data_IF_412012149515
#
_entry.id   IF_412012149515
#
_cell.length_a   1.000
_cell.length_b   1.000
_cell.length_c   1.000
_cell.angle_alpha   90.00
_cell.angle_beta   90.00
_cell.angle_gamma   90.00
#
_symmetry.space_group_name_H-M   'P 1'
#
loop_
_entity.id
_entity.type
_entity.pdbx_description
1 polymer ?
#
# COMPACT_ATOMS: atom_id res chain seq x y z
N UNK A 1 5.66 -9.77 -14.86
CA UNK A 1 6.11 -11.24 -13.63
C UNK A 1 6.89 -11.65 -14.72
N UNK A 2 7.42 -12.58 -13.42
CA UNK A 2 8.58 -13.07 -14.46
C UNK A 2 8.39 -14.92 -14.14
N UNK A 3 7.16 -15.20 -13.73
CA UNK A 3 6.58 -16.81 -13.45
C UNK A 3 5.19 -16.37 -13.30
N UNK A 4 4.50 -17.35 -13.58
CA UNK A 4 3.07 -17.82 -13.58
C UNK A 4 2.43 -18.53 -11.98
N UNK A 5 1.57 -18.22 -11.63
CA UNK A 5 1.56 -19.00 -10.26
C UNK A 5 1.01 -20.21 -10.89
N UNK A 6 1.47 -21.18 -10.28
CA UNK A 6 1.00 -22.48 -10.70
C UNK A 6 -0.70 -23.18 -9.61
N UNK A 7 -1.45 -23.01 -10.78
CA UNK A 7 -2.94 -23.60 -10.26
C UNK A 7 -3.20 -24.66 -8.97
N UNK A 8 -2.38 -25.67 -9.75
CA UNK A 8 -2.02 -27.47 -9.04
C UNK A 8 -1.41 -26.66 -7.38
N UNK A 9 0.08 -26.02 -7.64
CA UNK A 9 0.61 -25.49 -6.48
C UNK A 9 -0.67 -25.01 -5.24
N UNK A 10 -1.17 -24.17 -5.83
CA UNK A 10 -2.23 -23.40 -5.30
C UNK A 10 -3.10 -24.16 -4.28
N UNK A 11 -3.71 -25.09 -5.49
CA UNK A 11 -4.48 -26.00 -4.71
C UNK A 11 -4.18 -26.84 -3.63
N UNK A 12 -3.29 -27.37 -4.12
CA UNK A 12 -2.16 -28.40 -2.73
C UNK A 12 -1.75 -27.77 -1.62
N UNK A 13 -1.17 -26.05 -1.57
CA UNK A 13 -1.11 -25.20 -0.67
C UNK A 13 -2.74 -25.02 0.38
N UNK A 14 -3.59 -24.63 -0.61
CA UNK A 14 -4.82 -24.53 -0.01
C UNK A 14 -5.49 -25.78 1.27
N UNK A 15 -5.35 -26.69 0.48
CA UNK A 15 -5.64 -28.39 0.82
C UNK A 15 -4.64 -28.75 2.49
N UNK A 16 -3.94 -28.17 2.29
CA UNK A 16 -3.15 -27.99 3.71
C UNK A 16 -3.81 -27.73 4.80
N UNK A 17 -4.98 -26.84 4.74
CA UNK A 17 -5.56 -25.95 5.36
C UNK A 17 -6.88 -26.82 5.98
N UNK A 18 -7.36 -27.37 5.11
CA UNK A 18 -8.50 -28.10 4.64
C UNK A 18 -8.42 -29.57 4.28
N UNK A 19 -7.88 -30.78 4.48
CA UNK A 19 -7.36 -31.63 3.82
C UNK A 19 -8.19 -32.86 3.24
N UNK A 20 -9.70 -32.55 3.87
CA UNK A 20 -10.98 -33.37 3.57
C UNK A 20 -11.85 -32.52 2.94
N UNK A 21 -11.74 -30.94 2.50
CA UNK A 21 -12.37 -30.57 1.70
C UNK A 21 -11.85 -30.25 0.12
N UNK A 22 -13.25 -30.53 -0.66
CA UNK A 22 -12.71 -30.30 -1.89
C UNK A 22 -12.04 -28.41 -2.51
N UNK A 23 -11.41 -28.33 -2.85
CA UNK A 23 -10.62 -26.54 -2.84
C UNK A 23 -10.45 -26.08 -4.72
N UNK A 24 -12.16 -25.26 -5.05
CA UNK A 24 -11.99 -24.89 -6.30
C UNK A 24 -10.85 -23.64 -6.06
N UNK A 25 -10.04 -23.13 -7.27
CA UNK A 25 -9.51 -21.99 -7.42
C UNK A 25 -9.52 -21.68 -9.07
N UNK A 26 -10.17 -20.74 -8.73
CA UNK A 26 -10.49 -19.84 -10.58
C UNK A 26 -9.59 -18.33 -10.23
N UNK A 27 -9.00 -18.05 -11.00
CA UNK A 27 -8.55 -16.99 -11.15
C UNK A 27 -9.39 -15.46 -11.54
N UNK A 28 -9.39 -14.57 -10.83
CA UNK A 28 -10.09 -13.64 -10.60
C UNK A 28 -9.97 -12.76 -11.59
N UNK A 29 -8.92 -11.75 -11.21
CA UNK A 29 -7.84 -10.55 -11.22
C UNK A 29 -6.31 -10.66 -11.43
N UNK A 30 -5.78 -9.82 -12.06
CA UNK A 30 -4.43 -9.22 -12.32
C UNK A 30 -4.55 -7.38 -11.99
N UNK A 31 -3.53 -7.01 -11.20
CA UNK A 31 -2.97 -5.71 -11.18
C UNK A 31 -1.68 -5.72 -11.40
N UNK A 32 -1.16 -4.48 -10.81
CA UNK A 32 0.40 -4.35 -11.55
C UNK A 32 1.21 -5.42 -10.74
N UNK A 33 1.15 -5.68 -8.81
CA UNK A 33 2.03 -6.49 -8.21
C UNK A 33 1.13 -7.87 -8.21
N UNK A 34 -0.18 -7.87 -8.16
CA UNK A 34 -1.08 -8.52 -7.91
C UNK A 34 -1.40 -9.55 -8.83
N UNK A 35 -1.38 -11.09 -8.22
CA UNK A 35 -2.74 -11.98 -8.82
C UNK A 35 -3.45 -12.07 -7.77
N UNK A 36 -5.34 -12.09 -8.19
CA UNK A 36 -6.33 -12.64 -7.25
C UNK A 36 -6.90 -13.77 -7.78
N UNK A 37 -7.29 -14.50 -7.19
CA UNK A 37 -7.77 -16.07 -7.30
C UNK A 37 -8.96 -16.19 -6.48
N UNK A 38 -10.22 -16.79 -6.75
CA UNK A 38 -11.40 -16.89 -6.08
C UNK A 38 -11.15 -18.21 -5.21
N UNK A 39 -11.36 -18.73 -4.13
CA UNK A 39 -10.91 -19.26 -3.74
C UNK A 39 -12.68 -20.54 -2.85
N UNK A 40 -13.08 -21.86 -3.41
CA UNK A 40 -14.54 -21.86 -2.65
C UNK A 40 -13.81 -23.51 -2.24
N UNK A 41 -14.59 -23.45 -1.05
CA UNK A 41 -14.01 -24.64 0.04
C UNK A 41 -15.53 -24.78 0.95
N UNK A 42 -15.59 -25.68 1.19
CA UNK A 42 -16.54 -26.37 1.85
C UNK A 42 -16.74 -25.88 3.56
N UNK A 43 -17.41 -25.43 4.07
CA UNK A 43 -17.21 -25.16 5.52
C UNK A 43 -17.42 -23.27 5.56
N UNK A 44 -16.02 -22.74 4.88
CA UNK A 44 -15.85 -21.38 5.17
C UNK A 44 -16.67 -20.60 3.88
N UNK A 45 -17.07 -19.29 4.45
CA UNK A 45 -17.48 -18.26 3.13
C UNK A 45 -16.18 -17.89 1.98
N UNK A 46 -16.50 -17.31 1.11
CA UNK A 46 -15.78 -17.38 -0.23
C UNK A 46 -14.80 -16.65 0.01
N UNK A 47 -13.34 -17.01 -0.39
CA UNK A 47 -12.21 -16.80 -0.07
C UNK A 47 -11.57 -16.02 -1.19
N UNK A 48 -10.66 -15.23 -1.01
CA UNK A 48 -9.72 -14.83 -1.79
C UNK A 48 -8.32 -14.64 -1.56
N UNK A 49 -7.83 -15.52 -2.79
CA UNK A 49 -5.94 -15.73 -2.80
C UNK A 49 -5.24 -14.64 -3.46
N UNK A 50 -4.38 -13.93 -2.63
CA UNK A 50 -3.68 -13.07 -3.30
C UNK A 50 -2.84 -13.57 -3.41
N UNK A 51 -1.52 -13.26 -4.53
CA UNK A 51 -0.33 -13.74 -4.61
C UNK A 51 0.32 -12.46 -5.24
N UNK A 52 1.32 -11.86 -4.72
CA UNK A 52 1.71 -10.70 -4.90
C UNK A 52 3.58 -10.83 -5.63
N UNK A 53 3.87 -10.11 -5.88
CA UNK A 53 5.21 -9.91 -6.54
C UNK A 53 6.39 -9.54 -5.74
N UNK A 54 7.51 -10.13 -5.93
CA UNK A 54 8.57 -9.71 -4.23
C UNK A 54 9.03 -8.07 -4.68
N UNK A 55 8.65 -7.31 -4.53
CA UNK A 55 8.42 -5.57 -4.53
C UNK A 55 9.55 -4.90 -3.58
N UNK A 56 8.85 -5.48 -2.13
CA UNK A 56 9.64 -4.98 -1.22
C UNK A 56 9.34 -6.82 -0.33
N UNK A 57 10.33 -7.84 -0.62
CA UNK A 57 9.89 -8.88 -0.36
C UNK A 57 10.13 -8.77 1.45
N UNK A 58 8.85 -10.00 1.64
CA UNK A 58 8.58 -9.73 3.22
C UNK A 58 7.60 -8.81 3.64
N UNK A 59 8.27 -7.47 3.86
CA UNK A 59 7.90 -6.59 4.49
C UNK A 59 6.29 -5.83 4.24
N UNK A 60 6.44 -5.97 2.62
CA UNK A 60 5.29 -5.74 1.58
C UNK A 60 3.82 -6.51 2.75
N UNK A 61 3.82 -7.57 2.29
CA UNK A 61 3.41 -8.79 2.61
C UNK A 61 2.86 -8.59 4.16
N UNK A 62 3.92 -8.73 4.75
CA UNK A 62 3.90 -8.20 6.86
C UNK A 62 3.03 -7.10 7.32
N UNK A 63 3.50 -5.81 6.57
CA UNK A 63 2.71 -4.32 6.79
C UNK A 63 1.29 -4.55 6.28
N UNK A 64 1.19 -5.34 5.33
CA UNK A 64 -0.35 -5.21 4.91
C UNK A 64 -1.16 -6.19 5.87
N UNK A 65 -0.73 -7.60 6.00
CA UNK A 65 -1.53 -8.01 7.07
C UNK A 65 -1.61 -7.63 8.44
N UNK A 66 -0.70 -7.07 9.41
CA UNK A 66 -0.44 -6.04 9.91
C UNK A 66 -1.81 -4.71 10.23
N UNK A 67 -2.07 -4.13 8.70
CA UNK A 67 -2.59 -3.38 8.27
C UNK A 67 -3.95 -3.69 8.78
N UNK A 68 -4.67 -4.70 7.72
CA UNK A 68 -5.82 -5.19 7.92
C UNK A 68 -6.28 -4.83 9.52
N UNK A 69 -5.22 -6.29 10.04
CA UNK A 69 -5.88 -6.57 11.37
C UNK A 69 -6.17 -5.60 12.26
N UNK A 70 -5.19 -4.61 12.11
CA UNK A 70 -5.31 -3.73 13.16
C UNK A 70 -6.17 -3.00 13.07
N UNK A 71 -7.10 -2.39 11.95
CA UNK A 71 -7.97 -1.56 11.33
C UNK A 71 -9.14 -2.23 11.48
N UNK A 72 -9.70 -3.60 11.79
CA UNK A 72 -10.11 -4.48 11.87
C UNK A 72 -10.47 -3.94 13.28
N UNK A 73 -9.55 -3.67 14.29
CA UNK A 73 -9.36 -3.81 15.58
C UNK A 73 -10.06 -2.22 16.16
N UNK A 74 -9.78 -1.16 15.49
CA UNK A 74 -10.24 -0.13 15.57
C UNK A 74 -10.85 0.94 14.85
N UNK A 75 -11.69 0.39 14.04
CA UNK A 75 -12.60 0.66 12.43
C UNK A 75 -13.85 -0.05 12.86
N UNK A 76 -14.93 0.34 12.03
CA UNK A 76 -16.08 -0.88 11.37
C UNK A 76 -16.45 -0.60 10.11
N UNK A 77 -15.20 -0.33 9.33
CA UNK A 77 -15.13 -0.33 8.11
C UNK A 77 -15.54 -1.43 7.34
N UNK A 78 -16.18 -2.30 6.23
CA UNK A 78 -15.97 -3.34 6.12
C UNK A 78 -14.29 -3.87 5.64
N UNK A 79 -13.56 -4.75 5.65
CA UNK A 79 -12.73 -5.11 5.30
C UNK A 79 -12.65 -6.17 5.49
N UNK A 80 -11.40 -7.31 4.42
CA UNK A 80 -11.32 -8.82 4.10
C UNK A 80 -10.90 -9.02 5.42
N UNK A 81 -11.08 -10.60 5.88
CA UNK A 81 -10.53 -11.27 7.04
C UNK A 81 -9.46 -12.07 6.74
N UNK A 82 -8.36 -11.72 7.18
CA UNK A 82 -6.52 -12.60 6.76
C UNK A 82 -6.69 -13.40 7.22
N UNK A 83 -6.79 -14.85 7.11
CA UNK A 83 -7.21 -15.97 7.56
C UNK A 83 -6.26 -16.55 7.43
N UNK A 84 -5.05 -16.65 6.56
CA UNK A 84 -3.44 -16.87 6.92
C UNK A 84 -2.49 -16.33 5.73
N UNK A 85 -1.56 -16.53 5.57
CA UNK A 85 -0.67 -15.77 4.82
C UNK A 85 0.75 -16.49 4.68
N UNK A 86 1.83 -16.00 3.49
CA UNK A 86 3.21 -16.57 3.61
C UNK A 86 3.94 -14.84 2.84
N UNK A 87 4.69 -15.04 3.83
CA UNK A 87 5.55 -13.49 3.83
C UNK A 87 7.17 -14.16 2.87
N UNK A 88 7.36 -15.73 2.72
CA UNK A 88 8.39 -15.90 2.13
C UNK A 88 8.49 -16.64 0.88
N UNK A 89 8.78 -16.54 -0.06
CA UNK A 89 9.21 -16.76 -1.47
C UNK A 89 9.76 -18.56 -1.29
N UNK A 90 10.58 -18.84 -0.40
CA UNK A 90 10.42 -20.33 -0.22
C UNK A 90 9.17 -21.25 0.15
N UNK A 91 8.19 -20.55 0.05
CA UNK A 91 6.79 -20.74 0.22
C UNK A 91 6.73 -22.27 -1.00
N UNK A 92 5.98 -23.39 -0.92
CA UNK A 92 5.20 -24.17 -1.92
C UNK A 92 4.99 -23.54 -3.30
N UNK A 93 4.22 -21.99 -2.86
CA UNK A 93 4.20 -21.46 -4.43
C UNK A 93 5.40 -20.65 -4.76
N UNK A 94 5.93 -20.29 -4.18
CA UNK A 94 7.33 -19.26 -5.10
C UNK A 94 6.92 -17.97 -5.06
N UNK A 95 6.06 -17.44 -3.86
CA UNK A 95 5.59 -15.98 -4.04
C UNK A 95 4.94 -16.12 -2.75
N UNK A 96 4.71 -14.46 -2.34
CA UNK A 96 4.22 -14.09 -1.00
C UNK A 96 2.90 -13.97 -1.03
N UNK A 97 2.03 -14.55 -0.71
CA UNK A 97 0.52 -14.45 -0.90
C UNK A 97 -0.40 -14.37 0.29
N UNK A 98 -1.17 -13.56 0.62
CA UNK A 98 -2.55 -13.73 1.64
C UNK A 98 -4.07 -14.43 1.37
N UNK A 99 -4.33 -15.24 2.08
CA UNK A 99 -5.87 -15.75 1.80
C UNK A 99 -6.43 -15.06 2.66
N UNK A 100 -7.55 -14.52 2.07
CA UNK A 100 -8.35 -13.70 3.44
C UNK A 100 -9.93 -14.07 3.01
N UNK A 101 -11.39 -13.47 3.20
CA UNK A 101 -12.12 -13.29 2.87
C UNK A 101 -12.64 -13.19 1.61
N UNK A 102 -13.45 -13.33 0.79
CA UNK A 102 -13.93 -12.36 0.11
C UNK A 102 -15.22 -10.96 0.43
N UNK A 103 -14.92 -10.15 -0.13
CA UNK A 103 -16.03 -8.65 0.01
C UNK A 103 -17.00 -8.92 -1.10
N UNK A 104 -18.12 -8.82 -0.84
CA UNK A 104 -19.18 -8.82 -2.18
C UNK A 104 -19.29 -7.07 -2.04
N UNK A 105 -19.82 -6.99 -3.70
CA UNK A 105 -20.38 -5.73 -4.19
C UNK A 105 -19.66 -5.27 -5.62
N UNK A 106 -19.41 -4.14 -5.98
CA UNK A 106 -18.88 -4.24 -7.26
C UNK A 106 -18.46 -2.67 -6.53
N UNK A 107 -17.21 -2.41 -7.59
CA UNK A 107 -16.16 -1.17 -7.27
C UNK A 107 -16.79 0.13 -8.16
N UNK A 108 -16.44 1.00 -6.82
CA UNK A 108 -17.35 2.39 -7.01
C UNK A 108 -16.88 2.76 -7.86
N UNK A 109 -16.01 2.42 -8.91
CA UNK A 109 -15.60 3.01 -9.94
C UNK A 109 -16.71 2.71 -11.60
N UNK A 110 -16.91 1.84 -11.26
CA UNK A 110 -18.16 1.00 -12.14
C UNK A 110 -19.32 2.00 -11.66
N UNK A 111 -19.99 1.82 -10.51
CA UNK A 111 -21.40 2.11 -9.79
C UNK A 111 -21.57 4.03 -9.71
N UNK A 112 -20.29 4.75 -9.55
CA UNK A 112 -20.20 5.94 -9.65
C UNK A 112 -21.10 7.13 -10.17
N UNK A 113 -21.40 6.58 -11.62
CA UNK A 113 -21.92 7.70 -12.58
C UNK A 113 -23.87 7.16 -11.88
N UNK A 114 -24.09 6.24 -11.46
CA UNK A 114 -25.14 5.53 -11.17
C UNK A 114 -25.74 5.58 -9.95
N UNK A 115 -24.92 5.55 -8.88
CA UNK A 115 -25.75 6.09 -7.89
C UNK A 115 -25.92 7.39 -7.26
N UNK A 116 -27.12 7.73 -6.62
CA UNK A 116 -27.62 8.69 -6.29
C UNK A 116 -27.01 9.96 -5.41
N UNK A 117 -27.32 11.27 -5.71
CA UNK A 117 -26.55 12.04 -4.67
C UNK A 117 -26.61 12.07 -3.02
N UNK A 118 -27.65 11.24 -2.83
CA UNK A 118 -27.89 11.21 -0.99
C UNK A 118 -26.95 9.80 -0.88
N UNK A 119 -27.11 8.66 -1.88
CA UNK A 119 -25.75 8.01 -1.47
C UNK A 119 -24.88 8.46 -1.34
N UNK A 120 -24.06 9.05 -2.62
CA UNK A 120 -23.02 9.46 -2.02
C UNK A 120 -22.80 10.09 -1.02
N UNK A 121 -23.50 10.95 -0.98
CA UNK A 121 -23.43 11.84 0.34
C UNK A 121 -23.27 11.02 1.68
N UNK A 122 -24.14 10.13 2.03
CA UNK A 122 -24.14 8.57 2.99
C UNK A 122 -22.39 8.40 2.77
N UNK A 123 -21.76 7.63 2.01
CA UNK A 123 -20.76 7.39 1.71
C UNK A 123 -19.38 8.15 2.00
N UNK A 124 -19.54 9.35 1.71
CA UNK A 124 -18.79 10.23 2.32
C UNK A 124 -18.60 10.82 3.91
N UNK A 125 -20.15 10.44 4.31
CA UNK A 125 -19.90 10.45 5.65
C UNK A 125 -19.56 9.36 6.46
N UNK A 126 -19.92 7.94 5.89
CA UNK A 126 -19.39 7.24 6.58
C UNK A 126 -17.44 6.90 6.27
N UNK A 127 -17.27 7.41 5.35
CA UNK A 127 -15.51 7.19 5.01
C UNK A 127 -15.03 8.79 6.19
N UNK A 128 -15.52 9.84 6.54
CA UNK A 128 -15.18 10.75 7.11
C UNK A 128 -15.31 10.49 8.52
N UNK A 129 -16.46 9.50 9.41
CA UNK A 129 -16.04 8.85 10.17
C UNK A 129 -15.46 8.07 10.21
N UNK A 130 -15.09 6.89 9.43
CA UNK A 130 -13.85 5.93 9.18
C UNK A 130 -12.40 6.73 9.29
N UNK A 131 -12.21 7.76 8.95
CA UNK A 131 -10.87 8.33 8.96
C UNK A 131 -10.99 8.90 10.47
N UNK A 132 -11.97 9.91 11.09
CA UNK A 132 -11.72 9.94 12.09
C UNK A 132 -11.75 8.98 13.50
N UNK A 133 -11.96 7.74 13.25
CA UNK A 133 -11.39 6.63 13.72
C UNK A 133 -10.14 6.57 13.84
N UNK A 134 -9.87 6.17 12.71
CA UNK A 134 -8.05 5.65 12.30
C UNK A 134 -7.20 6.93 12.99
N UNK A 135 -7.82 7.86 12.89
CA UNK A 135 -7.01 9.22 13.49
C UNK A 135 -7.07 9.35 14.99
N UNK A 136 -7.69 8.87 15.63
CA UNK A 136 -7.97 8.87 17.00
C UNK A 136 -6.92 7.76 17.68
N UNK A 137 -6.60 6.81 16.64
CA UNK A 137 -5.24 5.58 16.98
C UNK A 137 -4.43 6.28 16.97
N UNK A 138 -3.66 7.14 17.30
CA UNK A 138 -2.30 7.53 17.10
C UNK A 138 -1.39 6.82 17.21
N UNK A 139 -0.29 6.96 15.94
CA UNK A 139 0.93 6.06 16.49
C UNK A 139 2.30 6.78 16.75
N UNK A 140 3.30 6.83 16.97
CA UNK A 140 4.94 7.33 17.09
C UNK A 140 5.40 7.07 15.95
N UNK A 141 6.24 7.64 15.14
CA UNK A 141 6.63 7.56 13.98
C UNK A 141 6.68 7.53 12.53
N UNK A 142 7.26 7.68 11.95
CA UNK A 142 6.68 7.45 10.45
C UNK A 142 7.37 5.82 9.56
N UNK A 143 6.89 4.95 9.12
CA UNK A 143 6.76 3.81 8.78
C UNK A 143 5.79 3.07 8.56
N UNK A 144 5.39 1.88 8.58
CA UNK A 144 4.43 1.00 8.48
C UNK A 144 4.68 0.00 9.85
N UNK A 145 3.55 -0.36 9.69
CA UNK A 145 2.97 -1.35 11.17
C UNK A 145 3.30 -3.10 10.89
N UNK A 146 3.90 -3.63 11.65
CA UNK A 146 4.11 -5.09 11.19
C UNK A 146 3.57 -5.90 12.48
N UNK A 147 3.45 -7.22 11.99
CA UNK A 147 2.81 -8.27 13.00
C UNK A 147 4.35 -8.70 14.26
N UNK A 148 3.35 -8.55 15.71
CA UNK A 148 2.53 -9.22 16.05
C UNK A 148 1.59 -7.72 16.52
N UNK A 149 0.66 -7.91 15.67
CA UNK A 149 -0.79 -6.79 16.32
C UNK A 149 -2.06 -7.68 17.13
N UNK A 150 -1.76 -7.01 18.48
CA UNK A 150 -2.46 -7.48 19.70
C UNK A 150 -3.67 -6.62 19.68
N UNK A 151 -4.71 -7.09 19.82
CA UNK A 151 -6.16 -5.78 19.67
C UNK A 151 -6.15 -4.70 20.83
N UNK A 152 -5.36 -5.62 22.16
CA UNK A 152 -5.08 -4.61 23.47
C UNK A 152 -4.00 -3.40 23.30
N UNK A 153 -3.08 -3.47 21.98
CA UNK A 153 -1.79 -2.55 21.92
C UNK A 153 -1.27 -1.87 20.95
N UNK A 154 -1.21 -0.58 21.33
CA UNK A 154 -1.20 -0.10 20.23
C UNK A 154 0.33 -0.36 18.83
N UNK A 155 0.47 -0.31 17.80
CA UNK A 155 1.36 -1.35 17.37
C UNK A 155 2.71 0.22 17.17
N UNK A 156 3.55 -0.94 17.09
CA UNK A 156 4.86 0.11 17.01
C UNK A 156 5.12 -0.04 15.57
N UNK A 157 5.59 1.53 14.66
CA UNK A 157 6.21 1.66 13.50
C UNK A 157 7.26 0.88 13.55
N UNK A 158 7.49 0.17 12.35
CA UNK A 158 8.86 -0.19 11.69
C UNK A 158 9.41 0.37 10.36
N UNK A 159 10.09 0.20 10.02
CA UNK A 159 10.59 0.35 8.57
C UNK A 159 9.65 0.94 7.16
N UNK A 160 9.81 1.50 6.62
CA UNK A 160 8.80 1.70 5.99
C UNK A 160 8.45 1.04 4.38
N UNK A 161 7.64 1.02 4.01
CA UNK A 161 7.41 0.42 2.66
C UNK A 161 6.25 0.34 2.26
N UNK A 162 6.73 1.65 1.06
CA UNK A 162 6.03 2.76 0.29
C UNK A 162 6.81 2.66 -1.03
N UNK A 163 6.05 3.14 -2.41
CA UNK A 163 6.57 3.05 -3.61
C UNK A 163 7.60 4.22 -3.77
N UNK A 164 8.08 5.06 -3.38
CA UNK A 164 8.85 5.99 -3.48
C UNK A 164 10.14 5.31 -2.89
N UNK A 165 10.16 4.31 -1.64
CA UNK A 165 11.44 3.54 -1.31
C UNK A 165 12.03 2.06 -2.13
N UNK A 166 11.10 1.47 -3.11
CA UNK A 166 10.84 0.21 -3.85
C UNK A 166 10.77 0.46 -5.17
N UNK A 167 10.06 1.25 -5.48
CA UNK A 167 10.12 1.57 -7.05
C UNK A 167 11.92 1.31 -7.62
N UNK A 168 11.57 0.88 -8.82
CA UNK A 168 12.96 1.37 -9.86
C UNK A 168 13.97 0.16 -9.20
N UNK A 169 15.17 0.45 -9.07
CA UNK A 169 15.91 0.04 -8.54
C UNK A 169 16.39 0.87 -6.65
N UNK A 170 15.14 1.44 -6.62
CA UNK A 170 15.59 2.11 -4.96
C UNK A 170 15.18 0.75 -4.30
N UNK A 171 15.20 -0.30 -4.51
CA UNK A 171 14.85 -1.43 -2.76
C UNK A 171 16.08 -1.97 -2.82
N UNK A 172 16.86 -1.70 -3.72
CA UNK A 172 18.44 -2.78 -3.71
C UNK A 172 19.62 -1.47 -3.02
N UNK A 173 19.15 -0.62 -3.06
CA UNK A 173 19.77 0.61 -2.39
C UNK A 173 20.11 0.17 -1.10
N UNK A 174 21.01 0.46 -0.28
CA UNK A 174 21.34 0.24 1.24
C UNK A 174 21.11 1.71 1.80
N UNK A 175 19.90 2.08 2.27
CA UNK A 175 19.48 3.40 2.71
C UNK A 175 18.57 2.93 4.07
N UNK A 176 18.60 3.89 4.94
CA UNK A 176 17.83 3.67 6.19
C UNK A 176 16.31 3.85 5.55
N UNK A 177 15.13 3.00 6.05
CA UNK A 177 14.28 2.57 5.61
C UNK A 177 13.31 3.12 6.87
N UNK A 178 13.96 3.95 8.12
CA UNK A 178 13.04 4.10 9.63
C UNK A 178 12.33 2.94 10.34
N UNK A 179 11.97 3.15 11.30
CA UNK A 179 10.66 4.16 11.37
C UNK A 179 11.35 5.61 11.39
N UNK A 180 11.00 6.28 10.65
CA UNK A 180 12.04 7.57 10.77
C UNK A 180 11.19 8.37 11.97
N UNK A 181 11.55 9.12 13.08
CA UNK A 181 11.39 9.61 13.90
C UNK A 181 11.21 10.65 13.87
N UNK A 182 11.07 11.68 12.84
CA UNK A 182 10.63 13.36 12.34
C UNK A 182 10.34 12.82 10.75
N UNK A 183 9.68 13.95 10.48
CA UNK A 183 9.25 14.17 9.12
C UNK A 183 10.55 14.61 8.54
N UNK A 184 11.69 15.36 9.26
CA UNK A 184 12.91 16.11 8.59
C UNK A 184 13.77 14.30 7.92
N UNK A 185 13.87 14.06 9.03
CA UNK A 185 14.51 12.68 8.28
C UNK A 185 13.62 11.75 7.37
N UNK A 186 12.57 11.31 6.95
CA UNK A 186 11.92 11.10 6.48
C UNK A 186 11.80 11.30 5.17
N UNK A 187 11.78 13.20 4.88
CA UNK A 187 11.64 14.37 3.59
C UNK A 187 13.40 13.92 3.16
N UNK A 188 14.52 13.97 4.18
CA UNK A 188 15.76 13.43 3.65
C UNK A 188 16.23 11.89 3.17
N UNK A 189 15.39 11.40 3.61
CA UNK A 189 15.77 10.14 2.60
C UNK A 189 14.91 9.91 1.80
N UNK A 190 13.70 10.59 1.25
CA UNK A 190 13.16 10.89 0.35
C UNK A 190 13.88 11.34 -1.16
N UNK A 191 14.39 12.74 -0.37
CA UNK A 191 15.24 13.52 -1.41
C UNK A 191 16.67 12.70 -1.73
N UNK A 192 16.97 11.93 -1.03
CA UNK A 192 18.48 11.31 -1.36
C UNK A 192 18.54 10.32 -2.40
N UNK A 193 16.95 9.32 -2.21
CA UNK A 193 16.69 8.65 -3.15
C UNK A 193 16.29 8.98 -4.33
N UNK A 194 15.54 9.82 -4.81
CA UNK A 194 14.80 11.01 -5.42
C UNK A 194 16.47 11.74 -6.05
N UNK A 195 17.61 11.87 -5.34
CA UNK A 195 19.20 12.41 -6.12
C UNK A 195 19.35 11.40 -6.68
N UNK A 196 19.64 9.93 -5.94
CA UNK A 196 20.20 9.18 -6.38
C UNK A 196 19.88 8.39 -7.98
N UNK A 197 18.45 8.92 -8.56
CA UNK A 197 17.70 8.09 -9.17
C UNK A 197 18.50 9.72 -10.50
N UNK A 198 18.12 10.44 -10.19
CA UNK A 198 18.71 11.50 -11.17
C UNK A 198 20.35 11.77 -11.69
N UNK A 199 21.09 11.37 -10.18
CA UNK A 199 22.37 10.48 -10.43
C UNK A 199 23.05 9.41 -11.69
N UNK A 200 21.67 8.52 -11.49
CA UNK A 200 21.78 7.38 -12.35
C UNK A 200 21.55 7.70 -13.96
N UNK A 201 20.14 8.42 -13.85
CA UNK A 201 20.92 8.94 -15.37
C UNK A 201 21.72 9.85 -15.86
N UNK A 202 22.10 10.72 -15.29
CA UNK A 202 23.16 11.42 -15.61
C UNK A 202 24.51 10.58 -15.81
N UNK A 203 25.06 9.48 -15.04
CA UNK A 203 25.50 9.21 -15.39
C UNK A 203 25.57 8.26 -16.88
N UNK A 204 24.02 7.29 -16.96
CA UNK A 204 23.96 6.44 -18.04
C UNK A 204 24.49 7.69 -19.21
N UNK A 205 23.76 8.59 -18.92
CA UNK A 205 24.18 9.76 -20.54
C UNK A 205 24.98 11.14 -20.30
N UNK A 206 26.23 10.69 -20.23
CA UNK A 206 27.31 11.53 -20.04
C UNK A 206 27.07 12.75 -21.24
N UNK A 207 27.79 14.04 -21.09
CA UNK A 207 27.74 15.13 -21.83
C UNK A 207 27.82 15.40 -23.23
N UNK A 208 28.83 14.49 -23.48
CA UNK A 208 29.00 14.27 -25.03
C UNK A 208 28.66 12.76 -25.57
N UNK A 209 27.43 11.98 -24.89
CA UNK A 209 27.00 10.86 -25.57
C UNK A 209 25.95 11.32 -26.97
N UNK A 210 26.29 10.94 -27.71
CA UNK A 210 25.41 10.70 -29.16
C UNK A 210 23.70 10.10 -28.30
N UNK A 211 22.63 10.35 -28.25
CA UNK A 211 21.97 10.05 -27.27
C UNK A 211 20.34 10.56 -28.48
N UNK A 212 19.43 9.60 -28.36
CA UNK A 212 18.28 9.78 -29.35
C UNK A 212 17.44 11.24 -28.08
N UNK A 213 16.05 11.03 -28.68
CA UNK A 213 15.28 12.53 -28.01
C UNK A 213 14.84 11.85 -26.94
N UNK A 214 14.88 10.53 -26.69
CA UNK A 214 13.94 10.31 -25.46
C UNK A 214 15.04 10.15 -24.92
N UNK A 215 16.33 9.51 -24.57
CA UNK A 215 16.99 10.10 -23.89
C UNK A 215 18.18 11.09 -23.51
N UNK A 216 17.52 12.67 -24.12
CA UNK A 216 17.77 14.07 -24.30
C UNK A 216 16.52 14.32 -23.38
N UNK A 217 15.60 13.87 -23.30
CA UNK A 217 14.49 14.12 -22.22
C UNK A 217 14.69 13.44 -21.25
N UNK A 218 15.07 12.39 -20.65
CA UNK A 218 15.24 11.97 -19.44
C UNK A 218 16.71 12.63 -19.28
N UNK A 219 17.16 13.06 -19.47
CA UNK A 219 18.50 13.94 -18.93
C UNK A 219 18.00 15.08 -18.56
N UNK A 220 17.61 15.91 -19.30
CA UNK A 220 16.39 17.68 -19.05
C UNK A 220 15.87 16.87 -17.78
N UNK A 221 15.51 16.62 -17.74
CA UNK A 221 14.24 15.60 -16.70
C UNK A 221 14.99 15.83 -15.28
N UNK A 222 16.03 14.72 -15.54
CA UNK A 222 16.87 14.45 -14.49
C UNK A 222 18.05 15.42 -13.87
N UNK A 223 18.35 16.33 -14.83
CA UNK A 223 19.12 17.55 -14.49
C UNK A 223 18.10 18.78 -14.00
N UNK A 224 17.26 18.81 -14.17
CA UNK A 224 16.21 20.11 -14.03
C UNK A 224 15.57 19.46 -12.48
N UNK A 225 15.47 18.27 -12.20
CA UNK A 225 14.80 17.58 -10.85
C UNK A 225 16.15 17.54 -10.08
N UNK A 226 17.79 17.37 -10.00
CA UNK A 226 18.07 17.43 -9.40
C UNK A 226 18.93 18.61 -8.61
N UNK A 227 18.25 20.00 -9.52
CA UNK A 227 18.56 20.99 -9.30
C UNK A 227 17.45 21.57 -8.40
N UNK A 228 15.90 21.21 -8.46
CA UNK A 228 15.08 21.26 -7.40
C UNK A 228 15.48 20.40 -6.25
N UNK A 229 16.00 19.08 -6.04
CA UNK A 229 16.52 18.52 -4.93
C UNK A 229 17.48 19.43 -4.24
N UNK A 230 18.23 19.97 -4.98
CA UNK A 230 19.69 20.51 -4.19
C UNK A 230 18.67 21.97 -3.41
N UNK A 231 18.19 22.95 -3.96
CA UNK A 231 17.66 23.69 -2.90
C UNK A 231 16.46 23.42 -2.12
N UNK A 232 15.42 22.04 -2.47
CA UNK A 232 14.37 21.39 -1.05
C UNK A 232 15.58 21.34 -0.22
N UNK A 233 16.72 20.51 -0.15
CA UNK A 233 17.69 20.17 0.52
C UNK A 233 18.31 21.56 1.35
N UNK A 234 18.14 22.43 1.28
CA UNK A 234 18.89 23.97 2.11
C UNK A 234 17.63 24.25 2.72
N UNK A 235 16.34 24.19 2.26
CA UNK A 235 15.10 24.31 3.14
C UNK A 235 14.71 23.29 4.04
N UNK A 236 14.80 21.75 4.42
CA UNK A 236 14.98 21.47 4.97
C UNK A 236 14.50 21.78 6.75
N UNK A 237 15.45 22.06 6.99
CA UNK A 237 15.56 22.51 8.49
C UNK A 237 14.58 23.82 8.74
N UNK A 238 14.37 24.62 7.59
CA UNK A 238 13.82 25.61 7.77
C UNK A 238 12.21 25.22 7.70
N UNK A 239 11.76 24.42 7.01
CA UNK A 239 10.11 23.78 6.68
C UNK A 239 9.97 22.40 8.28
N UNK A 240 11.35 21.92 8.57
CA UNK A 240 11.17 20.57 9.44
C UNK A 240 12.06 20.70 10.21
N UNK A 241 12.21 21.52 11.03
CA UNK A 241 12.98 21.89 12.30
C UNK A 241 13.27 21.01 13.03
N UNK A 242 14.49 20.64 13.13
CA UNK A 242 14.68 19.73 14.39
C UNK A 242 13.86 19.92 15.73
N UNK A 243 13.47 18.39 16.08
CA UNK A 243 12.56 19.09 17.33
C UNK A 243 13.34 17.97 18.65
N UNK A 244 14.00 18.21 19.51
CA UNK A 244 14.25 17.28 20.67
C UNK A 244 13.00 16.41 21.49
N UNK A 245 12.25 16.81 21.47
CA UNK A 245 10.61 15.81 21.43
C UNK A 245 10.69 14.47 20.81
N UNK A 246 10.20 13.63 21.40
CA UNK A 246 10.03 12.13 21.02
C UNK A 246 9.98 11.67 19.79
N UNK A 247 9.63 11.11 19.50
CA UNK A 247 8.79 10.47 18.00
C UNK A 247 7.48 11.12 17.77
N UNK A 248 7.57 12.01 16.82
CA UNK A 248 6.32 12.61 15.75
C UNK A 248 5.37 11.47 15.92
N UNK A 249 4.09 12.32 16.61
CA UNK A 249 2.70 11.64 16.36
C UNK A 249 2.22 11.43 14.78
N UNK A 250 2.03 10.46 14.44
CA UNK A 250 1.46 9.57 13.28
C UNK A 250 -0.16 9.20 13.34
N UNK A 251 -0.47 9.30 12.14
CA UNK A 251 -1.88 8.58 11.63
C UNK A 251 -1.39 7.67 10.49
N UNK A 252 -2.04 6.30 11.01
CA UNK A 252 -2.05 5.56 9.68
C UNK A 252 -2.75 6.11 8.73
N UNK A 253 -2.80 6.55 7.64
CA UNK A 253 -2.83 6.95 6.12
C UNK A 253 -2.62 6.00 4.96
N UNK A 254 -4.21 6.17 4.56
CA UNK A 254 -4.03 5.85 3.16
C UNK A 254 -3.88 6.02 2.35
N UNK A 255 -2.68 5.67 1.36
CA UNK A 255 -2.47 6.45 -0.01
C UNK A 255 -3.20 6.34 -1.04
N UNK A 256 -3.80 5.20 -1.09
CA UNK A 256 -4.64 4.90 -1.87
C UNK A 256 -6.39 4.83 -1.83
N UNK A 257 -7.28 5.51 -1.66
CA UNK A 257 -8.78 5.69 -1.64
C UNK A 257 -9.48 6.09 -2.83
N UNK A 258 -8.54 5.47 -4.16
CA UNK A 258 -9.36 5.23 -5.03
C UNK A 258 -10.56 4.80 -5.46
N UNK A 259 -11.62 4.91 -6.61
CA UNK A 259 -12.90 4.53 -6.62
C UNK A 259 -12.74 3.24 -6.76
N UNK A 260 -11.63 2.37 -7.51
CA UNK A 260 -11.76 1.23 -7.63
C UNK A 260 -11.58 -0.09 -6.19
N UNK A 261 -10.91 0.63 -5.31
CA UNK A 261 -10.44 0.34 -4.27
C UNK A 261 -11.79 0.08 -3.10
N UNK A 262 -13.21 0.96 -3.27
CA UNK A 262 -14.00 0.69 -2.87
C UNK A 262 -15.33 0.04 -3.53
N UNK A 263 -16.06 -0.90 -2.36
CA UNK A 263 -16.65 -1.84 -3.04
C UNK A 263 -18.16 -1.30 -2.13
N UNK A 264 -18.91 -1.44 -3.31
CA UNK A 264 -20.57 -1.23 -3.03
C UNK A 264 -21.17 -2.05 -3.49
N UNK A 265 -22.74 -2.14 -2.71
CA UNK A 265 -23.99 -3.14 -3.28
C UNK A 265 -24.52 -2.15 -4.68
N UNK A 266 -25.75 -2.89 -5.13
CA UNK A 266 -26.74 -2.32 -6.06
C UNK A 266 -27.38 -1.13 -5.50
N UNK A 267 -27.60 -0.58 -4.28
CA UNK A 267 -28.21 0.35 -3.65
C UNK A 267 -26.96 1.59 -3.35
N UNK A 268 -25.76 1.21 -3.76
CA UNK A 268 -24.72 1.97 -3.37
C UNK A 268 -24.05 2.05 -2.00
N UNK A 269 -24.60 1.03 -1.33
CA UNK A 269 -24.05 1.03 0.29
C UNK A 269 -22.40 0.44 0.12
N UNK A 270 -21.83 0.93 1.15
CA UNK A 270 -20.33 0.37 1.61
C UNK A 270 -20.28 -1.52 1.66
N UNK A 271 -20.09 -2.10 0.97
CA UNK A 271 -19.74 -3.60 1.05
C UNK A 271 -18.06 -3.78 1.60
N UNK A 272 -17.25 -3.49 1.18
CA UNK A 272 -15.44 -3.31 0.95
C UNK A 272 -15.10 -2.24 0.97
N UNK A 273 -14.17 -2.32 1.62
CA UNK A 273 -12.80 -1.18 1.25
C UNK A 273 -11.11 -2.28 1.30
N UNK A 274 -11.54 -2.42 -0.02
CA UNK A 274 -10.20 -3.07 -0.79
C UNK A 274 -8.30 -2.48 -1.06
N UNK A 275 -7.31 -3.56 -1.09
CA UNK A 275 -5.92 -2.68 -1.23
C UNK A 275 -5.43 -2.28 -0.09
N UNK A 276 -5.26 -2.76 0.95
CA UNK A 276 -4.25 -2.30 2.03
C UNK A 276 -3.02 -2.37 1.82
N UNK A 277 -2.06 -2.49 0.78
CA UNK A 277 -1.06 -2.35 0.33
C UNK A 277 -0.13 -0.92 0.98
N UNK A 278 1.28 -0.93 1.25
CA UNK A 278 1.59 0.19 1.36
C UNK A 278 1.70 1.65 2.47
N UNK A 279 0.37 0.84 3.19
CA UNK A 279 -0.20 1.88 4.02
C UNK A 279 0.56 2.16 5.05
N UNK A 280 1.20 3.77 5.32
CA UNK A 280 2.02 4.20 6.64
C UNK A 280 1.32 4.86 7.62
N UNK A 281 2.18 4.84 8.53
CA UNK A 281 2.06 5.58 9.58
C UNK A 281 2.79 7.11 9.26
N UNK A 282 1.95 8.18 8.90
CA UNK A 282 2.92 9.71 8.34
C UNK A 282 1.75 10.66 8.92
N UNK A 283 2.69 11.75 9.45
CA UNK A 283 2.71 12.72 9.91
C UNK A 283 1.09 13.51 9.54
N UNK A 284 0.47 14.35 10.34
CA UNK A 284 -0.83 15.02 10.11
C UNK A 284 -0.69 15.87 9.12
N UNK A 285 0.26 16.67 9.06
CA UNK A 285 0.35 17.39 8.26
C UNK A 285 0.41 16.88 6.15
N UNK A 286 0.58 15.00 6.36
CA UNK A 286 0.95 14.65 5.01
C UNK A 286 -0.66 13.78 5.00
N UNK A 287 -0.82 13.36 6.12
CA UNK A 287 -2.55 12.39 6.29
C UNK A 287 -3.43 13.27 6.01
N UNK A 288 -3.63 14.37 6.04
CA UNK A 288 -4.69 15.05 5.97
C UNK A 288 -5.21 15.75 4.35
N UNK A 289 -5.26 14.66 3.59
CA UNK A 289 -5.59 15.11 2.56
C UNK A 289 -7.09 14.61 1.69
N UNK A 290 -7.80 15.28 0.76
CA UNK A 290 -8.93 14.63 0.40
C UNK A 290 -8.80 13.51 -0.07
N UNK A 291 -9.91 12.37 0.35
CA UNK A 291 -9.93 11.09 -0.60
C UNK A 291 -10.10 10.95 -2.04
N UNK A 292 -9.02 10.51 -3.05
CA UNK A 292 -8.87 10.64 -4.29
C UNK A 292 -10.51 9.95 -4.94
N UNK A 293 -10.66 9.62 -4.18
CA UNK A 293 -12.64 9.02 -4.73
C UNK A 293 -13.63 10.11 -5.11
N UNK A 294 -12.65 11.55 -4.46
CA UNK A 294 -13.61 12.81 -4.83
C UNK A 294 -13.04 13.29 -5.36
N UNK A 295 -11.31 13.14 -6.08
CA UNK A 295 -11.13 14.05 -7.27
C UNK A 295 -12.08 13.60 -8.20
N UNK A 296 -12.06 14.70 -9.08
CA UNK A 296 -12.46 14.62 -10.31
C UNK A 296 -13.66 15.22 -11.09
N UNK A 297 -13.55 16.01 -12.25
CA UNK A 297 -15.29 17.08 -12.59
C UNK A 297 -15.99 16.05 -12.32
N UNK A 298 -17.36 17.09 -12.31
CA UNK A 298 -18.28 16.73 -12.25
C UNK A 298 -19.35 16.12 -12.92
#
# INVERSE_FOLDING_TARGET
WRAEPDIEKIKSTLRSLWPSSTVQVAFFAQGAFNKLYHVIVEGPPPLMLRISLPVDPRYKTLSEVATIRWVNTVTTIPLPQVITYSSSLDSALGFEWILMTRLDGTSLSSAWTHIDFSTKTALVRQFASFTASLFRNQLSGIGNIYPPVLSTLTPTTGRIVSMPFFWGDRINLDIDRGPFRHSRDWIAGRLQLAESDCLAVLRKYPADAEIDSDAEDDKEDATRTASIIAKLQQLIDLVFPETTKGEETTVLSRTDLSRSNILVDDAGNLTGVVDWECVSALPMWKACSYPSFLEGRP
#
